data_IF_689501769843
#
_entry.id   IF_689501769843
#
_cell.length_a   1.000
_cell.length_b   1.000
_cell.length_c   1.000
_cell.angle_alpha   90.00
_cell.angle_beta   90.00
_cell.angle_gamma   90.00
#
_symmetry.space_group_name_H-M   'P 1'
#
loop_
_entity.id
_entity.type
_entity.pdbx_description
1 polymer ?
#
# COMPACT_ATOMS: atom_id res chain seq x y z
N UNK A 1 41.14 -45.75 45.66
CA UNK A 1 39.90 -45.21 44.52
C UNK A 1 40.11 -45.92 43.46
N UNK A 2 39.56 -47.47 42.99
CA UNK A 2 39.72 -48.28 41.78
C UNK A 2 39.26 -47.59 40.98
N UNK A 3 39.85 -47.80 39.75
CA UNK A 3 39.08 -47.40 38.65
C UNK A 3 37.79 -48.19 37.92
N UNK A 4 37.54 -49.14 39.01
CA UNK A 4 35.97 -49.03 39.20
C UNK A 4 34.64 -48.76 40.04
N UNK A 5 35.30 -47.91 40.43
CA UNK A 5 34.01 -46.80 41.54
C UNK A 5 33.86 -45.66 40.63
N UNK A 6 34.54 -45.50 39.94
CA UNK A 6 34.14 -44.31 39.07
C UNK A 6 33.26 -44.93 37.47
N UNK A 7 33.29 -46.08 37.17
CA UNK A 7 32.83 -46.46 35.79
C UNK A 7 31.33 -47.19 36.35
N UNK A 8 29.95 -46.71 36.30
CA UNK A 8 28.45 -46.97 36.05
C UNK A 8 28.18 -48.34 34.90
N UNK A 9 28.80 -47.84 33.77
CA UNK A 9 28.30 -48.52 32.62
C UNK A 9 28.79 -50.05 32.71
N UNK A 10 27.96 -51.05 32.44
CA UNK A 10 27.72 -52.11 32.70
C UNK A 10 28.93 -53.02 31.42
N UNK A 11 28.94 -52.54 30.24
CA UNK A 11 29.61 -52.80 29.30
C UNK A 11 31.40 -52.38 30.11
N UNK A 12 31.66 -51.48 30.15
CA UNK A 12 32.53 -50.63 30.39
C UNK A 12 32.90 -51.75 31.56
N UNK A 13 32.70 -51.87 32.63
CA UNK A 13 32.99 -52.49 33.91
C UNK A 13 33.38 -53.97 33.51
N UNK A 14 32.44 -54.44 32.33
CA UNK A 14 32.82 -55.90 31.63
C UNK A 14 34.49 -56.11 31.40
N UNK A 15 34.57 -54.72 30.53
CA UNK A 15 35.97 -54.75 29.76
C UNK A 15 37.08 -54.47 30.90
N UNK A 16 36.91 -53.88 32.00
CA UNK A 16 37.86 -53.63 33.14
C UNK A 16 38.02 -55.07 33.53
N UNK A 17 36.65 -55.85 33.88
CA UNK A 17 36.89 -57.01 34.90
C UNK A 17 37.60 -57.83 34.24
N UNK A 18 37.82 -58.24 32.42
CA UNK A 18 38.11 -59.10 31.98
C UNK A 18 40.06 -58.46 31.23
N UNK A 19 39.96 -57.29 31.67
CA UNK A 19 41.27 -56.54 31.81
C UNK A 19 41.96 -56.78 33.13
N UNK A 20 41.41 -56.49 34.34
CA UNK A 20 41.97 -56.78 35.24
C UNK A 20 42.78 -58.47 35.86
N UNK A 21 41.88 -59.57 35.37
CA UNK A 21 41.93 -60.69 35.15
C UNK A 21 43.19 -60.64 34.21
N UNK A 22 43.03 -60.53 33.22
CA UNK A 22 44.44 -60.77 32.36
C UNK A 22 45.40 -60.12 32.66
N UNK A 23 45.51 -58.99 33.27
CA UNK A 23 46.70 -58.52 34.25
C UNK A 23 47.29 -59.47 35.33
N UNK A 24 45.78 -59.97 36.37
CA UNK A 24 46.44 -61.14 37.27
C UNK A 24 46.68 -61.99 36.77
N UNK A 25 46.36 -62.54 35.35
CA UNK A 25 47.54 -63.58 34.89
C UNK A 25 48.69 -63.32 34.77
N UNK A 26 49.01 -62.53 33.90
CA UNK A 26 50.76 -61.67 33.27
C UNK A 26 51.31 -61.97 34.66
N UNK A 27 50.83 -61.24 35.88
CA UNK A 27 51.23 -61.15 37.00
C UNK A 27 51.75 -62.50 37.56
N UNK A 28 50.67 -63.84 37.63
CA UNK A 28 51.34 -65.04 38.49
C UNK A 28 52.17 -65.75 37.14
N UNK A 29 51.99 -65.87 35.86
CA UNK A 29 53.13 -66.06 35.28
C UNK A 29 54.26 -65.50 35.38
N UNK A 30 54.62 -64.46 35.22
CA UNK A 30 55.40 -63.81 35.53
C UNK A 30 56.57 -63.95 37.46
N UNK A 31 55.12 -64.52 38.53
CA UNK A 31 55.86 -65.03 39.33
C UNK A 31 56.36 -66.63 39.38
N UNK A 32 55.80 -67.42 38.37
CA UNK A 32 56.07 -68.30 38.45
C UNK A 32 57.48 -68.64 38.00
N UNK A 33 57.57 -67.70 36.86
CA UNK A 33 58.84 -67.68 35.98
C UNK A 33 59.88 -67.02 36.64
N UNK A 34 60.11 -66.30 37.80
CA UNK A 34 60.60 -65.45 38.64
C UNK A 34 61.27 -66.86 40.09
N UNK A 35 60.58 -67.47 40.40
CA UNK A 35 60.80 -68.85 41.48
C UNK A 35 61.64 -70.32 40.26
N UNK A 36 61.98 -69.84 39.44
CA UNK A 36 62.62 -70.64 38.28
C UNK A 36 62.07 -72.05 38.98
N UNK A 37 60.57 -72.47 38.76
CA UNK A 37 59.93 -73.16 38.75
C UNK A 37 59.12 -73.76 37.11
N UNK A 38 60.11 -74.32 36.64
CA UNK A 38 60.17 -75.37 35.36
C UNK A 38 59.73 -76.19 35.24
N UNK A 39 58.45 -76.12 35.77
CA UNK A 39 57.35 -77.34 35.29
C UNK A 39 56.23 -76.49 34.06
N UNK A 40 57.27 -76.81 33.15
CA UNK A 40 56.70 -76.64 31.90
C UNK A 40 54.98 -77.10 31.30
N UNK A 41 54.71 -77.84 32.07
CA UNK A 41 53.13 -78.17 32.55
C UNK A 41 52.36 -76.70 32.88
N UNK A 42 52.72 -76.69 34.23
CA UNK A 42 51.78 -75.13 34.47
C UNK A 42 52.14 -73.54 34.03
N UNK A 43 53.12 -73.73 33.71
CA UNK A 43 53.45 -72.28 32.59
C UNK A 43 52.24 -72.46 31.44
N UNK A 44 52.22 -73.75 30.65
CA UNK A 44 51.30 -73.91 29.48
C UNK A 44 50.30 -73.63 29.93
N UNK A 45 49.19 -74.03 30.89
CA UNK A 45 48.35 -73.94 31.37
C UNK A 45 47.70 -72.54 31.58
N UNK A 46 48.78 -71.79 32.31
CA UNK A 46 48.51 -70.26 32.93
C UNK A 46 48.43 -69.13 31.16
N UNK A 47 49.40 -69.67 30.57
CA UNK A 47 49.77 -69.60 29.51
C UNK A 47 48.58 -69.42 28.36
N UNK A 48 47.50 -70.33 28.42
CA UNK A 48 46.58 -70.69 27.72
C UNK A 48 45.20 -70.30 28.32
N UNK A 49 44.95 -69.58 29.69
CA UNK A 49 44.24 -68.99 30.15
C UNK A 49 44.50 -67.55 30.13
N UNK A 50 45.55 -66.83 29.84
CA UNK A 50 45.84 -65.48 29.46
C UNK A 50 45.57 -65.12 27.88
N UNK A 51 45.88 -66.57 27.34
CA UNK A 51 45.28 -66.25 25.80
C UNK A 51 43.89 -66.23 25.78
N UNK A 52 43.26 -66.69 26.73
CA UNK A 52 41.65 -66.82 26.54
C UNK A 52 40.93 -65.55 26.84
N UNK A 53 41.90 -64.73 28.49
CA UNK A 53 41.44 -63.37 28.67
C UNK A 53 42.04 -62.77 27.74
N UNK A 54 42.62 -62.57 27.12
CA UNK A 54 42.82 -61.67 26.08
C UNK A 54 42.22 -61.46 24.45
N UNK A 55 41.73 -62.97 24.16
CA UNK A 55 40.74 -62.70 23.51
C UNK A 55 39.11 -62.45 23.74
N UNK A 56 38.96 -62.97 25.37
CA UNK A 56 37.77 -61.97 26.06
C UNK A 56 38.18 -60.37 25.31
N UNK A 57 38.83 -59.52 25.80
CA UNK A 57 39.16 -58.14 26.20
C UNK A 57 39.32 -57.70 24.47
N UNK A 58 39.62 -58.24 23.62
CA UNK A 58 39.79 -57.89 22.01
C UNK A 58 38.54 -57.90 21.65
N UNK A 59 37.74 -59.01 22.11
CA UNK A 59 36.04 -59.14 21.50
C UNK A 59 35.44 -57.77 22.12
N UNK A 60 35.14 -57.47 23.59
CA UNK A 60 35.15 -56.44 24.21
C UNK A 60 35.32 -55.28 23.81
N UNK A 61 36.44 -55.04 23.19
CA UNK A 61 36.74 -53.58 22.84
C UNK A 61 36.60 -53.44 21.55
N UNK A 62 36.51 -54.54 20.58
CA UNK A 62 35.89 -54.45 19.02
C UNK A 62 34.40 -54.30 19.52
N UNK A 63 33.30 -54.67 20.52
CA UNK A 63 32.21 -54.34 20.35
C UNK A 63 32.02 -52.72 20.84
N UNK A 64 32.61 -52.54 21.81
CA UNK A 64 32.94 -50.88 21.92
C UNK A 64 32.92 -50.46 21.01
N UNK A 65 34.02 -50.39 20.39
CA UNK A 65 33.92 -49.46 19.05
C UNK A 65 32.90 -49.87 17.91
N UNK A 66 32.13 -50.58 17.66
CA UNK A 66 30.88 -51.48 17.09
C UNK A 66 29.68 -50.39 17.87
N UNK A 67 29.56 -50.08 18.92
CA UNK A 67 28.58 -49.66 19.90
C UNK A 67 28.60 -47.66 19.44
N UNK A 68 29.66 -47.46 19.48
CA UNK A 68 30.53 -46.00 19.32
C UNK A 68 29.61 -46.07 17.84
N UNK A 69 30.44 -46.30 16.48
CA UNK A 69 30.03 -45.90 15.49
C UNK A 69 28.36 -46.09 15.64
N UNK A 70 27.73 -46.87 15.76
CA UNK A 70 26.12 -47.14 16.10
C UNK A 70 24.93 -45.79 16.15
N UNK A 71 25.96 -45.21 17.75
CA UNK A 71 25.51 -44.44 18.28
C UNK A 71 25.60 -43.13 17.44
N UNK A 72 27.07 -43.07 16.92
CA UNK A 72 27.35 -42.08 16.11
C UNK A 72 26.51 -41.72 15.11
N UNK A 73 26.32 -43.42 14.18
CA UNK A 73 25.27 -43.05 13.24
C UNK A 73 23.73 -42.64 13.47
N UNK A 74 23.60 -42.79 14.49
CA UNK A 74 21.77 -42.86 14.90
C UNK A 74 21.76 -41.39 15.20
N UNK A 75 22.86 -40.99 16.61
CA UNK A 75 22.62 -39.54 16.24
C UNK A 75 22.70 -38.72 14.61
N UNK A 76 23.71 -39.17 13.92
CA UNK A 76 23.87 -38.19 12.81
C UNK A 76 21.97 -38.14 11.85
N UNK A 77 21.48 -39.57 12.28
CA UNK A 77 20.38 -39.96 11.39
C UNK A 77 19.61 -39.04 11.87
N UNK A 78 19.31 -38.96 13.35
CA UNK A 78 18.39 -38.08 13.75
C UNK A 78 18.58 -36.34 13.54
N UNK A 79 19.74 -35.89 14.07
CA UNK A 79 19.99 -34.98 13.34
C UNK A 79 19.83 -34.09 12.18
N UNK A 80 19.49 -35.37 11.11
CA UNK A 80 19.84 -35.30 9.34
C UNK A 80 17.77 -34.71 9.94
N UNK A 81 17.21 -35.78 10.72
CA UNK A 81 15.61 -35.47 10.47
C UNK A 81 15.59 -34.51 11.05
N UNK A 82 15.92 -33.66 12.01
CA UNK A 82 15.75 -32.52 12.61
C UNK A 82 15.81 -31.04 11.90
N UNK A 83 17.01 -31.25 10.71
CA UNK A 83 17.66 -30.53 9.94
C UNK A 83 16.35 -30.35 8.42
N UNK A 84 15.59 -31.50 8.25
CA UNK A 84 14.84 -31.29 7.15
C UNK A 84 13.73 -30.96 7.94
N UNK A 85 13.23 -31.17 8.99
CA UNK A 85 12.01 -30.97 9.74
C UNK A 85 12.08 -29.36 9.68
N UNK A 86 13.23 -28.72 10.39
CA UNK A 86 13.50 -27.35 10.60
C UNK A 86 13.30 -26.46 9.21
N UNK A 87 14.15 -26.85 7.88
CA UNK A 87 13.78 -26.74 6.67
C UNK A 87 12.08 -26.23 6.08
N UNK A 88 11.18 -27.59 6.36
CA UNK A 88 10.04 -27.51 5.99
C UNK A 88 9.18 -26.31 6.58
N UNK A 89 9.58 -25.80 8.31
CA UNK A 89 9.09 -24.76 8.78
C UNK A 89 9.48 -23.92 8.49
N UNK A 90 11.17 -23.78 8.03
CA UNK A 90 11.23 -22.26 7.82
C UNK A 90 10.50 -21.61 6.38
N UNK A 91 10.06 -22.92 5.24
CA UNK A 91 9.00 -22.50 4.34
C UNK A 91 8.14 -22.71 4.56
N UNK A 92 7.03 -23.01 5.63
CA UNK A 92 5.93 -22.89 6.29
C UNK A 92 5.68 -20.95 6.92
N UNK A 93 6.82 -20.51 7.50
CA UNK A 93 7.26 -19.25 8.01
C UNK A 93 7.14 -18.25 6.48
N UNK A 94 7.75 -18.82 5.70
CA UNK A 94 7.77 -18.01 4.42
C UNK A 94 6.72 -17.39 3.66
N UNK A 95 5.48 -18.82 3.61
CA UNK A 95 4.31 -18.75 3.25
C UNK A 95 3.47 -17.93 3.70
N UNK A 96 3.56 -18.30 5.42
CA UNK A 96 2.59 -17.33 6.27
C UNK A 96 2.67 -16.39 5.91
N UNK A 97 4.10 -15.45 6.82
CA UNK A 97 4.78 -14.36 6.16
C UNK A 97 3.78 -13.70 4.68
N UNK A 98 4.21 -14.49 3.73
CA UNK A 98 3.65 -14.20 2.21
C UNK A 98 1.98 -13.94 2.08
N UNK A 99 1.40 -14.91 2.95
CA UNK A 99 -0.01 -14.63 2.51
C UNK A 99 -1.03 -13.68 3.69
N UNK A 100 0.22 -13.68 4.96
CA UNK A 100 -0.37 -12.71 5.77
C UNK A 100 -0.01 -10.96 4.68
N UNK A 101 1.31 -11.01 4.25
CA UNK A 101 1.29 -9.50 3.33
C UNK A 101 0.24 -9.17 2.02
N UNK A 102 -0.34 -10.17 1.37
CA UNK A 102 -1.19 -10.12 0.50
C UNK A 102 -2.66 -9.86 1.09
N UNK A 103 -2.72 -10.59 2.14
CA UNK A 103 -4.13 -10.19 2.71
C UNK A 103 -3.93 -8.81 3.61
N UNK A 104 -2.84 -8.07 3.84
CA UNK A 104 -2.78 -6.58 4.64
C UNK A 104 -3.02 -5.65 3.08
N UNK A 105 -2.64 -6.24 1.98
CA UNK A 105 -2.37 -6.01 0.52
C UNK A 105 -3.84 -5.58 0.08
N UNK A 106 -4.75 -6.55 0.29
CA UNK A 106 -6.08 -6.41 -0.08
C UNK A 106 -6.80 -5.84 1.48
N UNK A 107 -6.23 -5.57 2.29
CA UNK A 107 -7.81 -5.22 3.54
C UNK A 107 -7.25 -3.62 3.36
N UNK A 108 -5.90 -2.84 2.68
CA UNK A 108 -5.52 -1.71 2.76
C UNK A 108 -5.70 -1.76 1.35
N UNK A 109 -6.75 -2.00 0.61
CA UNK A 109 -6.77 -1.61 -0.92
C UNK A 109 -7.73 -0.33 -0.43
N UNK A 110 -7.44 0.67 -1.35
CA UNK A 110 -8.04 2.17 -1.17
C UNK A 110 -9.34 2.17 -1.94
N UNK A 111 -10.30 1.88 -1.74
CA UNK A 111 -11.60 1.48 -2.33
C UNK A 111 -12.29 3.04 -2.86
N UNK A 112 -12.16 3.43 -3.71
CA UNK A 112 -12.54 4.87 -4.43
C UNK A 112 -13.90 5.27 -3.90
N UNK A 113 -14.81 4.36 -3.83
CA UNK A 113 -16.00 4.79 -3.20
C UNK A 113 -16.01 5.42 -1.46
N UNK A 114 -15.10 4.94 -0.89
CA UNK A 114 -14.69 5.65 0.37
C UNK A 114 -14.49 7.02 0.47
N UNK A 115 -13.94 7.83 -0.61
CA UNK A 115 -13.71 9.11 -0.51
C UNK A 115 -14.67 9.81 -1.20
N UNK A 116 -15.85 9.05 -1.45
CA UNK A 116 -17.36 9.88 -2.52
C UNK A 116 -17.82 10.83 -1.14
N UNK A 117 -17.80 12.16 -1.03
CA UNK A 117 -18.73 12.20 -0.28
C UNK A 117 -20.06 12.35 -0.60
N UNK A 118 -20.68 11.37 0.64
CA UNK A 118 -22.05 10.74 0.21
C UNK A 118 -22.97 11.66 1.20
N UNK A 119 -24.33 11.68 1.26
CA UNK A 119 -24.83 11.95 2.15
C UNK A 119 -25.08 11.49 3.52
N UNK A 120 -24.71 11.97 5.05
CA UNK A 120 -24.93 11.00 6.12
C UNK A 120 -26.23 9.80 5.91
N UNK A 121 -25.91 8.71 6.40
CA UNK A 121 -26.71 7.55 6.30
C UNK A 121 -27.91 8.33 6.93
N UNK A 122 -27.94 8.44 8.39
CA UNK A 122 -29.08 9.37 9.02
C UNK A 122 -30.42 10.08 7.59
N UNK A 123 -29.23 10.95 7.27
CA UNK A 123 -30.22 12.12 6.25
C UNK A 123 -30.69 11.59 5.49
N UNK A 124 -30.07 10.27 4.65
CA UNK A 124 -30.30 9.46 3.71
C UNK A 124 -31.99 8.66 3.97
N UNK A 125 -31.67 8.00 5.02
CA UNK A 125 -32.96 7.11 5.87
C UNK A 125 -34.22 8.17 5.97
N UNK A 126 -33.93 9.32 6.56
CA UNK A 126 -34.96 10.16 6.56
C UNK A 126 -35.87 10.36 5.14
N UNK A 127 -35.05 10.32 3.81
CA UNK A 127 -35.25 10.35 2.85
C UNK A 127 -36.37 9.10 2.26
N UNK A 128 -35.41 8.38 2.61
CA UNK A 128 -35.80 7.14 2.15
C UNK A 128 -35.78 5.75 2.96
N UNK A 129 -36.75 6.22 3.38
CA UNK A 129 -37.48 5.12 4.83
C UNK A 129 -37.39 3.41 4.58
N UNK A 130 -37.65 3.43 3.24
CA UNK A 130 -37.71 1.92 2.75
C UNK A 130 -36.21 1.54 2.73
N UNK A 131 -35.84 1.77 2.42
CA UNK A 131 -34.20 1.33 2.89
C UNK A 131 -33.76 0.95 3.82
N UNK A 132 -33.89 1.24 5.15
CA UNK A 132 -34.01 0.89 6.48
C UNK A 132 -33.84 -0.02 6.57
N UNK A 133 -34.35 -1.59 6.05
CA UNK A 133 -34.26 -2.77 6.61
C UNK A 133 -33.15 -3.67 5.34
N UNK A 134 -32.49 -3.06 4.72
CA UNK A 134 -31.83 -3.40 3.42
C UNK A 134 -30.06 -3.87 4.12
N UNK A 135 -29.50 -4.46 3.95
CA UNK A 135 -28.17 -5.17 4.10
C UNK A 135 -27.16 -3.88 3.97
N UNK A 136 -26.11 -3.68 4.70
CA UNK A 136 -25.41 -2.37 4.85
C UNK A 136 -24.87 -2.07 3.34
N UNK A 137 -24.22 -3.39 2.89
CA UNK A 137 -23.86 -3.19 1.49
C UNK A 137 -24.92 -2.72 0.11
N UNK A 138 -25.71 -3.31 0.50
CA UNK A 138 -26.99 -2.85 -0.10
C UNK A 138 -27.41 -1.44 -0.06
N UNK A 139 -27.50 -1.18 0.88
CA UNK A 139 -27.48 0.25 1.37
C UNK A 139 -26.57 1.53 0.40
N UNK A 140 -25.47 0.51 0.82
CA UNK A 140 -24.14 2.01 0.44
C UNK A 140 -24.23 1.72 -1.00
N UNK A 141 -24.92 0.86 -1.41
CA UNK A 141 -24.90 0.75 -3.34
C UNK A 141 -26.16 1.80 -3.50
N UNK A 142 -27.53 1.94 -2.83
CA UNK A 142 -28.41 2.73 -3.23
C UNK A 142 -27.89 4.05 -2.64
N UNK A 143 -27.01 4.65 -1.60
CA UNK A 143 -26.76 5.62 -1.61
C UNK A 143 -25.76 6.46 -2.67
N UNK A 144 -24.82 5.65 -3.05
CA UNK A 144 -24.33 5.92 -4.55
C UNK A 144 -24.99 5.78 -5.81
N UNK A 145 -26.02 5.05 -6.00
CA UNK A 145 -26.88 5.72 -6.85
C UNK A 145 -27.91 6.91 -7.10
N UNK A 146 -28.20 6.69 -5.79
CA UNK A 146 -28.75 8.41 -5.26
C UNK A 146 -28.26 9.59 -5.44
N UNK A 147 -26.77 9.62 -4.99
CA UNK A 147 -26.21 10.69 -5.27
C UNK A 147 -25.33 10.78 -6.74
N UNK A 148 -25.66 9.88 -7.22
CA UNK A 148 -25.21 10.07 -8.58
C UNK A 148 -26.62 10.26 -9.42
N UNK A 149 -27.76 9.94 -9.03
CA UNK A 149 -28.75 10.99 -9.81
C UNK A 149 -28.71 12.38 -9.70
N UNK A 150 -28.84 12.62 -8.38
CA UNK A 150 -28.84 14.12 -7.92
C UNK A 150 -27.39 15.18 -8.68
N UNK A 151 -26.77 14.61 -8.69
CA UNK A 151 -24.92 14.86 -9.22
C UNK A 151 -25.49 15.07 -10.89
N UNK A 152 -26.30 14.33 -11.70
CA UNK A 152 -26.40 14.00 -12.99
C UNK A 152 -27.42 15.63 -13.22
N UNK A 153 -28.63 15.72 -12.42
CA UNK A 153 -29.74 16.54 -12.31
C UNK A 153 -29.21 18.11 -12.14
N UNK A 154 -28.19 18.13 -11.24
CA UNK A 154 -27.26 19.33 -10.70
C UNK A 154 -26.46 19.69 -12.09
N UNK A 155 -25.68 19.32 -12.97
CA UNK A 155 -24.81 19.48 -13.78
C UNK A 155 -25.65 19.67 -14.81
N UNK A 156 -27.07 19.12 -15.08
CA UNK A 156 -27.78 19.33 -16.25
C UNK A 156 -28.66 20.80 -15.88
N UNK A 157 -28.98 21.24 -14.91
CA UNK A 157 -29.43 22.58 -14.53
C UNK A 157 -27.82 23.16 -14.51
N UNK A 158 -27.32 23.05 -14.26
CA UNK A 158 -25.74 23.71 -14.72
C UNK A 158 -25.33 24.36 -15.77
N UNK A 159 -25.85 23.32 -16.70
CA UNK A 159 -25.84 23.23 -18.03
C UNK A 159 -26.51 23.96 -18.74
N UNK A 160 -27.80 24.08 -18.60
CA UNK A 160 -29.32 24.96 -18.95
C UNK A 160 -28.91 26.43 -18.43
N UNK A 161 -28.56 26.62 -17.07
CA UNK A 161 -28.16 27.60 -16.19
C UNK A 161 -26.82 28.59 -17.24
N UNK A 162 -26.15 27.79 -17.48
CA UNK A 162 -24.84 28.17 -18.43
C UNK A 162 -25.53 29.14 -19.44
N UNK A 163 -26.29 27.73 -20.79
CA UNK A 163 -26.49 28.49 -21.70
C UNK A 163 -27.21 29.88 -21.62
N UNK A 164 -28.03 29.94 -20.55
CA UNK A 164 -29.31 30.73 -20.44
C UNK A 164 -28.13 32.50 -20.24
N UNK A 165 -27.41 31.65 -19.37
CA UNK A 165 -26.28 33.30 -19.23
C UNK A 165 -25.51 33.41 -20.00
N UNK A 166 -25.13 32.49 -21.18
CA UNK A 166 -24.59 32.55 -22.46
C UNK A 166 -25.89 33.11 -23.43
N UNK A 167 -26.62 33.10 -23.62
CA UNK A 167 -27.49 34.26 -24.22
C UNK A 167 -27.67 35.35 -24.19
N UNK A 168 -28.19 35.47 -22.58
CA UNK A 168 -28.64 36.54 -21.80
C UNK A 168 -27.14 37.95 -22.50
N UNK A 169 -25.38 36.98 -22.13
CA UNK A 169 -24.80 37.79 -22.75
C UNK A 169 -24.87 38.37 -23.97
N UNK A 170 -25.03 37.30 -25.01
CA UNK A 170 -25.03 38.03 -26.35
C UNK A 170 -26.28 38.98 -26.68
N UNK A 171 -27.44 38.82 -25.96
CA UNK A 171 -28.42 39.36 -25.92
C UNK A 171 -27.97 41.10 -25.54
N UNK A 172 -27.07 40.66 -24.34
CA UNK A 172 -26.34 42.42 -24.25
C UNK A 172 -25.72 42.97 -24.82
N UNK A 173 -25.02 42.08 -25.17
CA UNK A 173 -24.09 42.61 -26.45
C UNK A 173 -24.76 43.43 -27.67
N UNK A 174 -25.93 42.81 -28.91
CA UNK A 174 -26.52 42.60 -29.59
C UNK A 174 -27.11 44.24 -29.20
N UNK A 175 -27.59 44.19 -27.75
CA UNK A 175 -28.19 45.95 -27.49
C UNK A 175 -27.24 46.76 -27.08
N UNK A 176 -26.15 46.44 -26.94
CA UNK A 176 -24.88 47.62 -26.19
C UNK A 176 -24.12 48.09 -28.09
N UNK A 177 -24.47 47.03 -29.00
CA UNK A 177 -23.93 47.16 -30.42
C UNK A 177 -25.51 48.18 -31.04
N UNK A 178 -26.51 47.89 -30.48
CA UNK A 178 -27.32 48.78 -31.69
C UNK A 178 -27.48 50.22 -30.67
N UNK A 179 -27.41 50.29 -29.27
CA UNK A 179 -27.28 51.57 -28.88
C UNK A 179 -25.69 52.21 -29.41
N UNK A 180 -24.66 51.38 -29.41
CA UNK A 180 -23.73 52.70 -30.22
C UNK A 180 -24.25 53.11 -31.33
N UNK A 181 -24.42 52.03 -32.38
CA UNK A 181 -25.06 52.42 -33.63
C UNK A 181 -26.42 53.84 -33.77
N UNK A 182 -27.42 53.54 -32.29
CA UNK A 182 -27.71 54.57 -32.54
C UNK A 182 -27.40 56.17 -32.00
N UNK A 183 -26.61 55.75 -31.46
CA UNK A 183 -25.74 57.06 -30.83
C UNK A 183 -24.74 57.54 -31.95
N UNK A 184 -24.18 56.77 -32.88
CA UNK A 184 -23.64 57.38 -33.95
C UNK A 184 -24.94 57.95 -34.81
N UNK A 185 -25.89 57.58 -35.23
CA UNK A 185 -26.98 58.28 -36.03
C UNK A 185 -27.64 59.42 -35.15
N UNK A 186 -27.32 59.34 -33.93
CA UNK A 186 -27.56 60.81 -33.31
C UNK A 186 -26.68 61.70 -33.53
N UNK A 187 -25.13 61.73 -33.32
CA UNK A 187 -24.66 61.89 -34.06
C UNK A 187 -24.18 62.88 -35.05
N UNK A 188 -24.57 61.96 -36.19
CA UNK A 188 -24.81 62.26 -37.54
C UNK A 188 -25.68 63.42 -37.77
N UNK A 189 -27.08 63.10 -37.03
CA UNK A 189 -28.01 64.00 -36.95
C UNK A 189 -28.05 64.98 -36.45
N UNK A 190 -27.05 65.46 -35.91
CA UNK A 190 -26.86 66.71 -34.60
C UNK A 190 -26.05 67.82 -35.84
N UNK A 191 -24.93 67.03 -35.99
CA UNK A 191 -23.85 67.89 -37.48
C UNK A 191 -24.97 68.13 -38.32
N UNK A 192 -25.90 66.99 -39.16
CA UNK A 192 -26.49 67.40 -40.38
C UNK A 192 -27.82 69.17 -39.86
N UNK A 193 -28.03 68.40 -38.33
CA UNK A 193 -28.72 70.21 -38.01
C UNK A 193 -27.98 71.05 -38.19
N UNK A 194 -26.63 71.00 -37.03
CA UNK A 194 -25.63 72.30 -37.01
C UNK A 194 -25.80 73.06 -38.81
N UNK A 195 -25.44 72.21 -39.72
CA UNK A 195 -25.28 72.28 -41.06
C UNK A 195 -26.54 73.01 -41.81
N UNK A 196 -27.92 72.57 -41.38
CA UNK A 196 -29.30 73.19 -41.86
C UNK A 196 -28.77 74.38 -41.34
N UNK A 197 -28.69 74.53 -39.87
CA UNK A 197 -28.84 75.97 -38.77
C UNK A 197 -28.18 76.91 -39.36
N UNK A 198 -26.46 76.67 -40.12
CA UNK A 198 -25.70 77.59 -40.66
C UNK A 198 -26.21 78.07 -41.70
N UNK A 199 -27.00 77.14 -43.14
CA UNK A 199 -27.09 77.35 -44.01
C UNK A 199 -28.70 78.46 -43.72
N UNK A 200 -29.25 78.09 -42.57
CA UNK A 200 -30.61 79.32 -42.33
C UNK A 200 -30.11 80.40 -41.95
N UNK A 201 -28.93 80.38 -41.13
CA UNK A 201 -28.46 81.66 -40.38
C UNK A 201 -27.67 82.23 -41.90
N UNK A 202 -26.76 81.86 -42.88
CA UNK A 202 -26.74 82.42 -43.85
C UNK A 202 -27.93 83.35 -45.00
N UNK A 203 -28.76 82.20 -45.25
CA UNK A 203 -29.68 82.61 -45.68
C UNK A 203 -30.85 83.94 -45.29
N UNK A 204 -30.80 84.03 -43.51
CA UNK A 204 -31.37 84.65 -42.55
C UNK A 204 -30.03 85.88 -42.49
N UNK A 205 -29.42 85.93 -43.13
CA UNK A 205 -28.10 87.07 -43.18
C UNK A 205 -28.00 87.33 -44.89
N UNK A 206 -28.46 86.91 -45.78
CA UNK A 206 -28.69 87.46 -47.21
C UNK A 206 -30.11 87.67 -47.10
N UNK A 207 -31.31 87.60 -46.62
CA UNK A 207 -32.62 88.13 -46.24
C UNK A 207 -32.37 89.56 -46.05
N UNK A 208 -31.66 89.54 -44.97
CA UNK A 208 -31.09 91.13 -44.40
C UNK A 208 -30.14 91.33 -44.93
N UNK A 209 -29.68 91.27 -46.30
CA UNK A 209 -28.79 92.45 -47.30
C UNK A 209 -29.54 92.39 -48.27
N UNK A 210 -30.49 91.58 -49.13
CA UNK A 210 -31.48 92.05 -49.98
C UNK A 210 -32.79 92.97 -49.08
N UNK A 211 -33.01 92.62 -48.15
CA UNK A 211 -34.09 93.67 -47.57
C UNK A 211 -33.12 95.07 -47.17
N UNK A 212 -31.62 95.15 -47.21
CA UNK A 212 -30.99 96.75 -46.90
C UNK A 212 -31.24 97.71 -47.88
N UNK A 213 -31.57 97.77 -49.08
CA UNK A 213 -31.81 98.42 -50.06
C UNK A 213 -32.56 98.98 -50.24
N UNK A 214 -33.71 99.52 -49.76
CA UNK A 214 -34.69 100.69 -50.17
C UNK A 214 -34.93 101.93 -48.40
N UNK A 215 -34.50 103.03 -49.37
CA UNK A 215 -35.29 104.57 -48.29
C UNK A 215 -34.78 104.93 -46.48
N UNK A 216 -33.44 105.64 -46.35
CA UNK A 216 -33.97 107.06 -46.33
C UNK A 216 -34.40 107.78 -47.42
N UNK A 217 -35.22 108.54 -47.59
CA UNK A 217 -36.14 109.54 -46.58
C UNK A 217 -37.40 110.04 -46.92
N UNK A 218 -38.63 110.00 -46.36
CA UNK A 218 -39.11 111.09 -46.29
C UNK A 218 -40.40 111.41 -45.22
N UNK A 219 -40.15 112.47 -44.11
CA UNK A 219 -41.14 112.85 -42.99
C UNK A 219 -42.39 113.41 -43.65
N UNK A 220 -43.35 112.77 -42.67
CA UNK A 220 -44.41 113.33 -42.40
C UNK A 220 -45.94 112.48 -42.30
N UNK A 221 -46.50 112.68 -41.12
CA UNK A 221 -47.18 113.29 -40.11
C UNK A 221 -47.58 112.08 -39.04
N UNK A 222 -48.13 112.50 -38.07
CA UNK A 222 -49.09 112.47 -36.92
C UNK A 222 -49.73 111.17 -36.95
N UNK A 223 -49.75 110.01 -35.51
CA UNK A 223 -50.56 109.76 -34.52
C UNK A 223 -50.03 109.24 -33.28
N UNK A 224 -49.66 110.03 -31.94
CA UNK A 224 -48.75 108.68 -30.83
C UNK A 224 -50.09 108.04 -30.62
N UNK A 225 -49.45 106.54 -29.66
CA UNK A 225 -49.38 105.94 -28.54
C UNK A 225 -48.21 105.62 -27.85
N UNK A 226 -47.95 105.84 -26.64
CA UNK A 226 -46.79 105.12 -25.86
C UNK A 226 -46.08 104.48 -26.24
#
# INVERSE_FOLDING_TARGET
MTSSEIVSDPQLTAVLAAAAQARQQCEKILALIAESKDDDGELDTERKKLYSDLAIVRGLNRKAILDVRRTKQETADARHEVDTLHLQLQNLYYEQRHLNGEIASCENYDHSYKKLPLLPTEVYLSQHPEHASLDEHELMLKRIEHEHAERLQLEEKRQALLKRKQALISENNRRKELLASLDKKIEEWIEGSEGVETEFAKVTEEMTRIGGTASASDEENVTISQ
#
